data_IF_171665709079
#
_entry.id   IF_171665709079
#
_cell.length_a   1.000
_cell.length_b   1.000
_cell.length_c   1.000
_cell.angle_alpha   90.00
_cell.angle_beta   90.00
_cell.angle_gamma   90.00
#
_symmetry.space_group_name_H-M   'P 1'
#
loop_
_entity.id
_entity.type
_entity.pdbx_description
1 polymer ?
2 polymer ?
3 non-polymer ?
4 non-polymer ?
5 non-polymer ?
6 water ?
#
# COMPACT_ATOMS: atom_id res chain seq x y z
N UNK A 1 12.44 -17.12 22.90
CA UNK A 1 12.69 -16.90 21.47
C UNK A 1 11.87 -15.71 20.95
N UNK A 2 12.56 -14.70 20.43
CA UNK A 2 11.90 -13.46 20.04
C UNK A 2 10.94 -13.66 18.86
N UNK A 3 9.76 -13.02 18.96
CA UNK A 3 8.80 -12.93 17.88
C UNK A 3 8.94 -11.59 17.15
N UNK A 4 8.57 -11.59 15.87
CA UNK A 4 8.58 -10.38 15.05
C UNK A 4 7.32 -10.35 14.19
N UNK A 5 6.48 -9.35 14.41
CA UNK A 5 5.24 -9.18 13.66
C UNK A 5 5.52 -8.33 12.42
N UNK A 6 5.35 -8.93 11.25
CA UNK A 6 5.77 -8.37 9.98
C UNK A 6 4.56 -8.23 9.08
N UNK A 7 4.40 -7.06 8.46
CA UNK A 7 3.25 -6.76 7.63
C UNK A 7 3.74 -6.41 6.22
N UNK A 8 3.06 -6.97 5.22
CA UNK A 8 3.42 -6.83 3.80
C UNK A 8 2.33 -6.02 3.11
N UNK A 9 2.70 -4.83 2.61
CA UNK A 9 1.73 -3.89 2.04
C UNK A 9 2.21 -3.47 0.65
N UNK A 10 1.28 -2.93 -0.12
CA UNK A 10 1.59 -2.43 -1.44
C UNK A 10 0.40 -2.61 -2.36
N UNK A 11 0.58 -2.12 -3.59
CA UNK A 11 -0.49 -2.11 -4.57
C UNK A 11 -0.89 -3.53 -4.96
N UNK A 12 -2.05 -3.63 -5.61
CA UNK A 12 -2.54 -4.93 -6.07
C UNK A 12 -1.57 -5.56 -7.06
N UNK A 13 -1.32 -6.85 -6.87
CA UNK A 13 -0.66 -7.63 -7.89
C UNK A 13 0.84 -7.45 -8.00
N UNK A 14 1.48 -6.69 -7.11
CA UNK A 14 2.93 -6.55 -7.13
C UNK A 14 3.64 -7.79 -6.63
N UNK A 15 2.91 -8.73 -6.03
CA UNK A 15 3.50 -9.98 -5.58
C UNK A 15 3.69 -10.07 -4.09
N UNK A 16 2.79 -9.45 -3.31
CA UNK A 16 2.93 -9.49 -1.85
C UNK A 16 2.71 -10.91 -1.32
N UNK A 17 1.68 -11.61 -1.80
CA UNK A 17 1.50 -13.00 -1.41
C UNK A 17 2.62 -13.89 -1.95
N UNK A 18 3.06 -13.67 -3.20
CA UNK A 18 4.10 -14.53 -3.76
C UNK A 18 5.37 -14.49 -2.93
N UNK A 19 5.78 -13.32 -2.49
CA UNK A 19 7.04 -13.23 -1.74
C UNK A 19 6.89 -13.96 -0.40
N UNK A 20 5.72 -13.86 0.22
CA UNK A 20 5.49 -14.47 1.55
C UNK A 20 5.49 -16.00 1.40
N UNK A 21 4.75 -16.51 0.42
CA UNK A 21 4.74 -17.98 0.15
C UNK A 21 6.17 -18.46 -0.08
N UNK A 22 6.93 -17.74 -0.91
CA UNK A 22 8.30 -18.18 -1.28
C UNK A 22 9.21 -18.17 -0.04
N UNK A 23 8.94 -17.29 0.91
CA UNK A 23 9.75 -17.28 2.12
C UNK A 23 9.41 -18.43 3.07
N UNK A 24 8.15 -18.85 3.10
CA UNK A 24 7.66 -19.88 4.02
C UNK A 24 7.75 -21.27 3.40
N UNK A 25 7.38 -21.39 2.12
CA UNK A 25 7.25 -22.65 1.39
C UNK A 25 8.49 -23.52 1.54
N UNK A 26 8.29 -24.78 1.89
CA UNK A 26 9.36 -25.78 1.93
C UNK A 26 8.78 -27.11 1.46
N UNK A 27 9.44 -28.21 1.82
CA UNK A 27 9.02 -29.55 1.42
C UNK A 27 8.53 -30.38 2.62
N UNK A 28 8.32 -29.76 3.78
CA UNK A 28 7.66 -30.40 4.91
C UNK A 28 6.15 -30.15 4.81
N UNK A 29 5.40 -30.68 5.78
CA UNK A 29 4.06 -30.18 6.02
C UNK A 29 4.20 -28.76 6.53
N UNK A 30 3.30 -27.87 6.08
CA UNK A 30 3.33 -26.49 6.56
C UNK A 30 3.22 -26.47 8.08
N UNK A 31 4.32 -26.08 8.75
CA UNK A 31 4.48 -26.35 10.18
C UNK A 31 3.37 -25.71 11.02
N UNK A 32 2.74 -24.65 10.51
CA UNK A 32 1.60 -24.02 11.16
C UNK A 32 0.48 -23.83 10.15
N UNK A 33 -0.77 -23.98 10.63
CA UNK A 33 -1.95 -23.53 9.90
C UNK A 33 -2.63 -22.46 10.76
N UNK A 34 -2.21 -21.19 10.63
CA UNK A 34 -2.82 -20.14 11.44
C UNK A 34 -4.31 -19.99 11.12
N UNK A 35 -5.11 -19.79 12.17
CA UNK A 35 -6.54 -19.63 12.01
C UNK A 35 -6.93 -18.21 11.64
N UNK A 36 -6.08 -17.22 11.93
CA UNK A 36 -6.26 -15.87 11.38
C UNK A 36 -5.91 -15.90 9.91
N UNK A 37 -6.90 -15.62 9.06
CA UNK A 37 -6.70 -15.71 7.62
C UNK A 37 -5.60 -14.76 7.16
N UNK A 38 -4.78 -15.25 6.20
CA UNK A 38 -3.69 -14.52 5.60
C UNK A 38 -2.55 -14.19 6.57
N UNK A 39 -2.40 -14.99 7.64
CA UNK A 39 -1.26 -14.95 8.54
C UNK A 39 -0.35 -16.16 8.28
N UNK A 40 0.92 -16.02 8.68
CA UNK A 40 1.93 -17.01 8.34
C UNK A 40 3.00 -16.98 9.41
N UNK A 41 3.35 -18.15 9.94
CA UNK A 41 4.40 -18.26 10.94
C UNK A 41 5.53 -19.12 10.38
N UNK A 42 6.76 -18.78 10.78
CA UNK A 42 7.93 -19.54 10.38
C UNK A 42 9.12 -19.15 11.25
N UNK A 43 9.88 -20.14 11.74
CA UNK A 43 11.08 -19.89 12.54
C UNK A 43 12.32 -19.82 11.65
N UNK A 44 13.25 -18.93 12.01
CA UNK A 44 14.47 -18.71 11.24
C UNK A 44 15.61 -18.40 12.19
N UNK A 45 16.80 -18.30 11.62
CA UNK A 45 17.99 -17.86 12.34
C UNK A 45 18.56 -16.68 11.57
N UNK A 46 18.42 -15.48 12.14
CA UNK A 46 19.01 -14.28 11.57
C UNK A 46 20.11 -13.81 12.49
N UNK A 47 21.34 -13.72 11.94
CA UNK A 47 22.52 -13.28 12.70
C UNK A 47 22.74 -14.11 13.96
N UNK A 48 22.21 -15.34 14.02
CA UNK A 48 22.32 -16.16 15.21
C UNK A 48 21.05 -16.29 16.00
N UNK A 49 20.33 -15.19 16.19
CA UNK A 49 19.09 -15.20 16.94
C UNK A 49 18.09 -16.13 16.26
N UNK A 50 17.59 -17.12 17.00
CA UNK A 50 16.51 -17.97 16.52
C UNK A 50 15.19 -17.24 16.75
N UNK A 51 14.53 -16.87 15.66
CA UNK A 51 13.40 -15.95 15.73
C UNK A 51 12.19 -16.57 15.06
N UNK A 52 11.01 -16.22 15.58
CA UNK A 52 9.74 -16.61 14.98
C UNK A 52 9.15 -15.43 14.23
N UNK A 53 8.76 -15.65 12.98
CA UNK A 53 8.21 -14.61 12.13
C UNK A 53 6.72 -14.85 11.98
N UNK A 54 5.91 -13.93 12.50
CA UNK A 54 4.49 -13.91 12.22
C UNK A 54 4.30 -12.86 11.13
N UNK A 55 3.83 -13.30 9.96
CA UNK A 55 3.77 -12.45 8.78
C UNK A 55 2.32 -12.25 8.40
N UNK A 56 1.88 -11.01 8.41
CA UNK A 56 0.52 -10.67 7.99
C UNK A 56 0.58 -10.15 6.56
N UNK A 57 -0.17 -10.81 5.70
CA UNK A 57 -0.37 -10.45 4.31
C UNK A 57 -1.47 -9.42 4.21
N UNK A 58 -1.47 -8.68 3.10
CA UNK A 58 -2.63 -7.85 2.80
C UNK A 58 -3.79 -8.78 2.42
N UNK A 59 -4.86 -8.75 3.22
CA UNK A 59 -5.96 -9.69 3.03
C UNK A 59 -6.93 -9.20 1.96
N UNK A 60 -7.73 -10.14 1.46
CA UNK A 60 -8.81 -9.80 0.57
C UNK A 60 -9.95 -9.10 1.31
N UNK A 61 -10.77 -8.39 0.54
CA UNK A 61 -11.82 -7.57 1.14
C UNK A 61 -12.86 -8.41 1.86
N UNK A 62 -13.06 -9.66 1.44
CA UNK A 62 -13.93 -10.58 2.17
C UNK A 62 -13.47 -10.81 3.62
N UNK A 63 -12.20 -10.54 3.95
CA UNK A 63 -11.72 -10.68 5.32
C UNK A 63 -11.83 -9.40 6.13
N UNK A 64 -12.55 -8.38 5.64
CA UNK A 64 -12.59 -7.15 6.42
C UNK A 64 -13.26 -7.40 7.76
N UNK A 65 -12.72 -6.76 8.78
CA UNK A 65 -13.34 -6.64 10.09
C UNK A 65 -12.68 -5.46 10.74
N UNK A 66 -13.42 -4.75 11.59
CA UNK A 66 -12.85 -3.61 12.29
C UNK A 66 -11.65 -4.02 13.12
N UNK A 67 -11.64 -5.26 13.60
CA UNK A 67 -10.57 -5.68 14.49
C UNK A 67 -9.31 -5.99 13.70
N UNK A 68 -9.48 -6.60 12.51
CA UNK A 68 -8.34 -6.81 11.62
C UNK A 68 -7.66 -5.48 11.28
N UNK A 69 -8.46 -4.45 10.94
CA UNK A 69 -7.92 -3.11 10.69
C UNK A 69 -7.05 -2.61 11.85
N UNK A 70 -7.51 -2.83 13.08
CA UNK A 70 -6.73 -2.43 14.25
C UNK A 70 -5.49 -3.31 14.41
N UNK A 71 -5.66 -4.62 14.22
CA UNK A 71 -4.57 -5.54 14.46
C UNK A 71 -3.39 -5.25 13.53
N UNK A 72 -3.68 -4.88 12.26
CA UNK A 72 -2.60 -4.72 11.28
C UNK A 72 -1.65 -3.59 11.65
N UNK A 73 -2.15 -2.52 12.28
CA UNK A 73 -1.20 -1.45 12.60
C UNK A 73 -0.28 -1.79 13.76
N UNK A 74 -0.54 -2.88 14.49
CA UNK A 74 0.39 -3.26 15.55
C UNK A 74 1.61 -3.99 15.00
N UNK A 75 1.67 -4.22 13.69
CA UNK A 75 2.85 -4.78 13.07
C UNK A 75 4.08 -4.01 13.47
N UNK A 76 5.19 -4.71 13.66
CA UNK A 76 6.41 -4.09 14.12
C UNK A 76 7.26 -3.54 12.98
N UNK A 77 6.99 -3.98 11.77
CA UNK A 77 7.82 -3.65 10.63
C UNK A 77 7.06 -3.97 9.36
N UNK A 78 7.30 -3.16 8.34
CA UNK A 78 6.46 -3.22 7.16
C UNK A 78 7.34 -3.32 5.92
N UNK A 79 7.00 -4.25 5.03
CA UNK A 79 7.59 -4.32 3.70
C UNK A 79 6.76 -3.47 2.74
N UNK A 80 7.37 -2.42 2.19
CA UNK A 80 6.74 -1.61 1.15
C UNK A 80 7.10 -2.22 -0.19
N UNK A 81 6.16 -2.94 -0.80
CA UNK A 81 6.41 -3.70 -2.02
C UNK A 81 5.82 -2.96 -3.21
N UNK A 82 6.64 -2.76 -4.25
CA UNK A 82 6.15 -2.39 -5.56
C UNK A 82 6.75 -3.34 -6.59
N UNK A 83 6.15 -3.34 -7.78
CA UNK A 83 6.61 -4.16 -8.90
C UNK A 83 7.35 -3.27 -9.89
N UNK A 84 8.53 -3.71 -10.32
CA UNK A 84 9.39 -2.89 -11.18
C UNK A 84 8.83 -2.68 -12.58
N UNK A 85 7.80 -3.43 -12.97
CA UNK A 85 7.11 -3.23 -14.23
C UNK A 85 5.77 -2.49 -14.06
N UNK A 86 5.59 -1.81 -12.93
CA UNK A 86 4.31 -1.18 -12.62
C UNK A 86 4.60 0.19 -12.00
N UNK A 87 4.50 1.24 -12.82
CA UNK A 87 4.92 2.56 -12.36
C UNK A 87 4.01 3.09 -11.25
N UNK A 88 2.69 2.96 -11.41
CA UNK A 88 1.80 3.47 -10.39
C UNK A 88 2.09 2.85 -9.04
N UNK A 89 2.41 1.55 -9.04
CA UNK A 89 2.72 0.86 -7.79
C UNK A 89 3.91 1.49 -7.08
N UNK A 90 4.91 1.93 -7.86
CA UNK A 90 6.04 2.65 -7.27
C UNK A 90 5.65 4.08 -6.88
N UNK A 91 4.80 4.72 -7.68
CA UNK A 91 4.44 6.12 -7.40
C UNK A 91 3.57 6.24 -6.16
N UNK A 92 2.92 5.16 -5.72
CA UNK A 92 2.06 5.22 -4.56
C UNK A 92 2.73 4.74 -3.29
N UNK A 93 4.02 4.36 -3.36
CA UNK A 93 4.72 3.83 -2.19
C UNK A 93 4.69 4.85 -1.05
N UNK A 94 5.01 6.12 -1.36
CA UNK A 94 5.04 7.19 -0.37
C UNK A 94 3.74 7.25 0.44
N UNK A 95 2.58 7.05 -0.21
CA UNK A 95 1.34 6.99 0.55
C UNK A 95 1.41 5.91 1.63
N UNK A 96 2.00 4.75 1.30
CA UNK A 96 2.07 3.65 2.27
C UNK A 96 2.96 4.03 3.44
N UNK A 97 4.14 4.58 3.17
CA UNK A 97 5.00 5.01 4.27
C UNK A 97 4.32 6.07 5.11
N UNK A 98 3.72 7.07 4.44
CA UNK A 98 3.12 8.19 5.17
C UNK A 98 2.02 7.70 6.09
N UNK A 99 1.09 6.88 5.57
CA UNK A 99 -0.10 6.50 6.32
C UNK A 99 0.19 5.47 7.40
N UNK A 100 1.18 4.60 7.17
CA UNK A 100 1.57 3.66 8.22
C UNK A 100 2.14 4.42 9.41
N UNK A 101 3.03 5.39 9.14
CA UNK A 101 3.54 6.25 10.19
C UNK A 101 2.39 6.95 10.90
N UNK A 102 1.41 7.44 10.15
CA UNK A 102 0.31 8.18 10.73
C UNK A 102 -0.52 7.31 11.67
N UNK A 103 -0.97 6.14 11.19
CA UNK A 103 -1.85 5.31 12.00
C UNK A 103 -1.13 4.71 13.21
N UNK A 104 0.20 4.61 13.16
CA UNK A 104 0.99 4.18 14.30
C UNK A 104 1.42 5.34 15.18
N UNK A 105 1.06 6.58 14.81
CA UNK A 105 1.47 7.78 15.52
C UNK A 105 2.95 7.77 15.86
N UNK A 106 3.77 7.21 14.99
CA UNK A 106 5.19 7.05 15.31
C UNK A 106 6.06 7.62 14.19
N UNK A 107 7.18 8.20 14.61
CA UNK A 107 8.12 8.82 13.69
C UNK A 107 9.20 7.86 13.18
N UNK A 108 9.42 6.74 13.86
CA UNK A 108 10.36 5.73 13.39
C UNK A 108 9.69 4.37 13.36
N UNK A 109 9.30 3.94 12.17
CA UNK A 109 8.64 2.67 11.95
C UNK A 109 9.55 1.83 11.06
N UNK A 110 10.09 0.71 11.56
CA UNK A 110 10.97 -0.13 10.74
C UNK A 110 10.30 -0.51 9.43
N UNK A 111 11.04 -0.31 8.33
CA UNK A 111 10.46 -0.39 7.00
C UNK A 111 11.58 -0.77 6.03
N UNK A 112 11.24 -1.56 5.02
CA UNK A 112 12.15 -1.90 3.94
C UNK A 112 11.39 -1.68 2.64
N UNK A 113 12.02 -0.98 1.71
CA UNK A 113 11.45 -0.84 0.38
C UNK A 113 11.84 -2.05 -0.48
N UNK A 114 10.86 -2.66 -1.12
CA UNK A 114 11.04 -3.90 -1.86
C UNK A 114 10.55 -3.69 -3.29
N UNK A 115 11.46 -3.84 -4.25
CA UNK A 115 11.12 -3.79 -5.67
C UNK A 115 11.13 -5.19 -6.26
N UNK A 116 9.95 -5.70 -6.61
CA UNK A 116 9.74 -7.09 -6.94
C UNK A 116 9.58 -7.27 -8.44
N UNK A 117 9.51 -8.54 -8.86
CA UNK A 117 9.36 -8.94 -10.27
C UNK A 117 10.58 -8.55 -11.08
N UNK A 118 11.73 -8.48 -10.42
CA UNK A 118 12.96 -8.06 -11.06
C UNK A 118 13.44 -9.05 -12.12
N UNK A 119 12.77 -10.18 -12.30
CA UNK A 119 13.07 -11.09 -13.38
C UNK A 119 12.43 -10.68 -14.70
N UNK A 120 11.48 -9.75 -14.67
CA UNK A 120 10.70 -9.42 -15.86
C UNK A 120 11.47 -8.47 -16.78
N UNK A 121 11.26 -8.59 -18.09
CA UNK A 121 11.94 -7.70 -19.05
C UNK A 121 11.32 -6.32 -19.14
N UNK A 122 10.10 -6.13 -18.66
CA UNK A 122 9.32 -4.93 -18.97
C UNK A 122 9.48 -3.86 -17.90
N UNK A 123 10.71 -3.60 -17.50
CA UNK A 123 10.96 -2.67 -16.40
C UNK A 123 10.49 -1.25 -16.76
N UNK A 124 9.74 -0.62 -15.84
CA UNK A 124 9.35 0.77 -16.00
C UNK A 124 9.82 1.65 -14.86
N UNK A 125 10.43 1.07 -13.82
CA UNK A 125 10.94 1.82 -12.67
C UNK A 125 12.42 1.55 -12.56
N UNK A 126 13.21 2.63 -12.49
CA UNK A 126 14.66 2.51 -12.49
C UNK A 126 15.18 2.23 -11.09
N UNK A 127 16.07 1.24 -10.99
CA UNK A 127 16.75 0.94 -9.73
C UNK A 127 17.20 2.19 -9.00
N UNK A 128 17.82 3.12 -9.74
CA UNK A 128 18.26 4.40 -9.17
C UNK A 128 17.11 5.15 -8.50
N UNK A 129 15.92 5.17 -9.13
CA UNK A 129 14.77 5.83 -8.51
C UNK A 129 14.44 5.20 -7.17
N UNK A 130 14.36 3.88 -7.13
CA UNK A 130 14.01 3.20 -5.90
C UNK A 130 15.08 3.43 -4.82
N UNK A 131 16.35 3.32 -5.21
CA UNK A 131 17.43 3.62 -4.26
C UNK A 131 17.31 5.04 -3.72
N UNK A 132 17.06 6.02 -4.60
CA UNK A 132 16.93 7.40 -4.15
C UNK A 132 15.78 7.57 -3.19
N UNK A 133 14.63 6.95 -3.49
CA UNK A 133 13.49 7.04 -2.59
C UNK A 133 13.81 6.40 -1.24
N UNK A 134 14.40 5.19 -1.27
CA UNK A 134 14.72 4.51 -0.01
C UNK A 134 15.70 5.32 0.82
N UNK A 135 16.72 5.89 0.18
CA UNK A 135 17.65 6.78 0.86
C UNK A 135 16.91 7.90 1.58
N UNK A 136 16.04 8.61 0.86
CA UNK A 136 15.30 9.73 1.45
C UNK A 136 14.49 9.31 2.67
N UNK A 137 14.07 8.05 2.73
CA UNK A 137 13.39 7.55 3.91
C UNK A 137 14.34 7.02 4.97
N UNK A 138 15.63 6.93 4.65
CA UNK A 138 16.56 6.23 5.53
C UNK A 138 16.18 4.79 5.79
N UNK A 139 15.69 4.08 4.77
CA UNK A 139 15.38 2.67 4.92
C UNK A 139 16.10 1.90 3.81
N UNK A 140 16.27 0.60 3.99
CA UNK A 140 16.95 -0.18 2.95
C UNK A 140 16.04 -0.46 1.76
N UNK A 141 16.67 -0.65 0.60
CA UNK A 141 15.99 -1.06 -0.61
C UNK A 141 16.54 -2.41 -1.05
N UNK A 142 15.65 -3.36 -1.31
CA UNK A 142 16.05 -4.69 -1.73
C UNK A 142 15.28 -5.03 -3.00
N UNK A 143 16.00 -5.51 -4.01
CA UNK A 143 15.41 -5.93 -5.27
C UNK A 143 15.16 -7.43 -5.21
N UNK A 144 13.94 -7.85 -5.55
CA UNK A 144 13.53 -9.23 -5.34
C UNK A 144 12.85 -9.79 -6.58
N UNK A 145 12.77 -11.12 -6.61
CA UNK A 145 11.93 -11.85 -7.55
C UNK A 145 11.35 -13.06 -6.83
N UNK A 146 10.03 -13.08 -6.68
CA UNK A 146 9.40 -14.25 -6.13
C UNK A 146 9.47 -15.44 -7.07
N UNK A 147 9.73 -15.19 -8.37
CA UNK A 147 9.82 -16.33 -9.28
C UNK A 147 11.13 -17.07 -9.10
N UNK A 148 12.25 -16.34 -9.13
CA UNK A 148 13.57 -16.91 -8.96
C UNK A 148 14.03 -16.99 -7.51
N UNK A 149 13.24 -16.51 -6.55
CA UNK A 149 13.59 -16.45 -5.14
C UNK A 149 14.71 -15.47 -4.84
N UNK A 150 15.19 -14.71 -5.82
CA UNK A 150 16.23 -13.73 -5.52
C UNK A 150 15.77 -12.74 -4.46
N UNK A 151 16.61 -12.50 -3.46
CA UNK A 151 16.38 -11.46 -2.48
C UNK A 151 15.22 -11.67 -1.53
N UNK A 152 14.40 -12.70 -1.70
CA UNK A 152 13.26 -12.94 -0.80
C UNK A 152 13.72 -12.94 0.65
N UNK A 153 14.69 -13.80 0.96
CA UNK A 153 15.21 -13.91 2.32
C UNK A 153 15.84 -12.60 2.77
N UNK A 154 16.64 -11.98 1.91
CA UNK A 154 17.25 -10.69 2.28
C UNK A 154 16.19 -9.65 2.64
N UNK A 155 15.06 -9.65 1.91
CA UNK A 155 14.03 -8.66 2.19
C UNK A 155 13.49 -8.81 3.60
N UNK A 156 13.01 -10.01 3.94
CA UNK A 156 12.43 -10.22 5.25
C UNK A 156 13.46 -10.14 6.36
N UNK A 157 14.68 -10.63 6.14
CA UNK A 157 15.69 -10.62 7.20
C UNK A 157 16.17 -9.20 7.48
N UNK A 158 16.33 -8.40 6.42
CA UNK A 158 16.64 -7.00 6.60
C UNK A 158 15.56 -6.28 7.40
N UNK A 159 14.29 -6.64 7.16
CA UNK A 159 13.22 -6.03 7.93
C UNK A 159 13.33 -6.42 9.40
N UNK A 160 13.73 -7.66 9.67
CA UNK A 160 13.93 -8.08 11.05
C UNK A 160 15.08 -7.32 11.68
N UNK A 161 16.21 -7.22 10.97
CA UNK A 161 17.32 -6.43 11.49
C UNK A 161 16.93 -4.98 11.77
N UNK A 162 15.99 -4.42 11.00
CA UNK A 162 15.58 -3.04 11.24
C UNK A 162 14.73 -2.93 12.51
N UNK A 163 13.83 -3.89 12.72
CA UNK A 163 13.08 -3.96 13.96
C UNK A 163 14.03 -4.02 15.15
N UNK A 164 15.06 -4.86 15.06
CA UNK A 164 16.08 -4.94 16.12
C UNK A 164 16.73 -3.59 16.36
N UNK A 165 17.26 -2.95 15.30
CA UNK A 165 17.90 -1.64 15.44
C UNK A 165 16.96 -0.64 16.10
N UNK A 166 15.66 -0.75 15.82
CA UNK A 166 14.66 0.13 16.44
C UNK A 166 14.61 -0.07 17.95
N UNK A 167 14.42 -1.30 18.40
CA UNK A 167 14.39 -1.60 19.83
C UNK A 167 15.76 -1.48 20.49
N UNK A 168 16.82 -1.26 19.73
CA UNK A 168 18.21 -1.30 20.23
C UNK A 168 18.50 -2.63 20.92
N UNK B 1 -19.59 1.53 7.22
CA UNK B 1 -19.45 1.83 5.80
C UNK B 1 -18.03 1.58 5.27
N UNK B 2 -17.95 0.98 4.08
CA UNK B 2 -16.67 0.71 3.44
C UNK B 2 -16.39 1.65 2.28
N UNK B 3 -17.37 2.44 1.86
CA UNK B 3 -17.28 3.32 0.69
C UNK B 3 -17.22 4.77 1.19
N UNK B 4 -16.43 5.64 0.57
CA UNK B 4 -16.55 7.07 0.88
C UNK B 4 -17.96 7.54 0.55
N UNK B 5 -18.47 8.46 1.36
CA UNK B 5 -19.82 8.95 1.17
C UNK B 5 -19.81 10.47 1.03
N UNK B 6 -20.96 11.01 0.60
CA UNK B 6 -21.25 12.44 0.72
C UNK B 6 -20.22 13.27 -0.05
N UNK B 7 -19.93 12.83 -1.27
CA UNK B 7 -19.04 13.58 -2.14
C UNK B 7 -19.75 14.85 -2.61
N UNK B 8 -19.05 15.99 -2.52
CA UNK B 8 -19.70 17.24 -2.90
C UNK B 8 -18.64 18.26 -3.30
N UNK B 9 -19.04 19.17 -4.19
CA UNK B 9 -18.27 20.39 -4.43
C UNK B 9 -18.58 21.37 -3.30
N UNK B 10 -17.56 21.71 -2.53
CA UNK B 10 -17.69 22.65 -1.42
C UNK B 10 -17.49 24.09 -1.88
N UNK B 11 -16.58 24.30 -2.85
CA UNK B 11 -16.24 25.63 -3.34
C UNK B 11 -15.74 25.47 -4.77
N UNK B 12 -15.94 26.51 -5.57
CA UNK B 12 -15.60 26.48 -6.98
C UNK B 12 -15.17 27.87 -7.46
N UNK B 13 -14.20 27.90 -8.34
CA UNK B 13 -13.91 28.99 -9.26
C UNK B 13 -14.42 28.58 -10.63
N UNK B 14 -14.37 29.48 -11.63
CA UNK B 14 -14.79 29.06 -12.98
C UNK B 14 -13.99 27.89 -13.54
N UNK B 15 -12.77 27.64 -13.04
CA UNK B 15 -11.91 26.61 -13.60
C UNK B 15 -11.39 25.60 -12.57
N UNK B 16 -11.80 25.68 -11.31
CA UNK B 16 -11.30 24.74 -10.34
C UNK B 16 -12.38 24.42 -9.32
N UNK B 17 -12.23 23.25 -8.71
CA UNK B 17 -13.15 22.78 -7.69
C UNK B 17 -12.39 22.33 -6.45
N UNK B 18 -12.97 22.64 -5.30
CA UNK B 18 -12.57 22.04 -4.02
C UNK B 18 -13.64 21.03 -3.63
N UNK B 19 -13.29 19.75 -3.61
CA UNK B 19 -14.27 18.70 -3.32
C UNK B 19 -14.01 18.12 -1.95
N UNK B 20 -15.08 17.63 -1.34
CA UNK B 20 -15.05 17.05 -0.01
C UNK B 20 -15.89 15.77 -0.01
N UNK B 21 -15.45 14.78 0.76
CA UNK B 21 -16.22 13.56 0.99
C UNK B 21 -16.00 13.12 2.43
N UNK B 22 -16.76 12.12 2.87
CA UNK B 22 -16.59 11.55 4.21
C UNK B 22 -15.89 10.20 4.12
N UNK B 23 -14.84 10.05 4.93
CA UNK B 23 -14.03 8.84 4.87
C UNK B 23 -14.86 7.62 5.26
N UNK B 24 -14.55 6.46 4.72
CA UNK B 24 -15.17 5.22 5.18
C UNK B 24 -14.55 4.80 6.52
N UNK B 25 -15.12 3.73 7.10
CA UNK B 25 -14.57 3.20 8.34
C UNK B 25 -13.24 2.48 8.10
N UNK B 26 -13.19 1.60 7.08
CA UNK B 26 -11.95 0.94 6.68
C UNK B 26 -10.82 1.94 6.45
N UNK B 27 -9.63 1.60 6.92
CA UNK B 27 -8.49 2.51 6.80
C UNK B 27 -8.06 2.66 5.34
N UNK B 28 -7.82 3.91 4.92
CA UNK B 28 -7.51 4.24 3.53
C UNK B 28 -6.05 4.66 3.44
N UNK B 29 -5.32 4.10 2.45
CA UNK B 29 -3.95 4.54 2.22
C UNK B 29 -3.92 5.79 1.32
N UNK B 30 -4.76 5.81 0.27
CA UNK B 30 -4.92 7.00 -0.56
C UNK B 30 -6.25 6.91 -1.26
N UNK B 31 -6.80 8.06 -1.61
CA UNK B 31 -7.97 8.14 -2.49
C UNK B 31 -7.51 8.37 -3.91
N UNK B 32 -8.18 7.72 -4.85
CA UNK B 32 -7.95 7.89 -6.28
C UNK B 32 -9.08 8.76 -6.81
N UNK B 33 -8.74 9.92 -7.37
CA UNK B 33 -9.75 10.87 -7.85
C UNK B 33 -9.60 11.00 -9.36
N UNK B 34 -10.70 10.81 -10.08
CA UNK B 34 -10.69 11.00 -11.51
C UNK B 34 -11.74 12.04 -11.87
N UNK B 35 -11.50 12.74 -12.98
CA UNK B 35 -12.47 13.76 -13.44
C UNK B 35 -12.41 13.86 -14.96
N UNK B 36 -13.56 14.08 -15.59
CA UNK B 36 -13.62 14.25 -17.06
C UNK B 36 -14.96 14.78 -17.52
N UNK B 37 -15.04 15.20 -18.77
CA UNK B 37 -16.33 15.68 -19.34
C UNK B 37 -17.37 14.58 -19.25
N UNK B 38 -18.57 14.92 -18.78
CA UNK B 38 -19.63 13.91 -18.57
C UNK B 38 -19.89 13.18 -19.90
N UNK B 39 -19.78 13.87 -21.02
CA UNK B 39 -19.91 13.17 -22.30
C UNK B 39 -18.93 12.02 -22.38
N UNK B 40 -17.63 12.31 -22.26
CA UNK B 40 -16.61 11.25 -22.22
C UNK B 40 -15.76 11.28 -23.46
N UNK B 41 -15.87 12.36 -24.23
CA UNK B 41 -15.13 12.45 -25.51
C UNK B 41 -13.63 12.32 -25.23
N UNK B 42 -13.17 12.94 -24.15
CA UNK B 42 -11.72 12.93 -23.84
C UNK B 42 -11.39 11.93 -22.75
N UNK B 43 -10.12 11.52 -22.58
CA UNK B 43 -9.74 10.62 -21.51
C UNK B 43 -9.88 11.32 -20.14
N UNK B 44 -10.09 10.53 -19.10
CA UNK B 44 -10.28 11.10 -17.74
C UNK B 44 -8.91 11.49 -17.17
N UNK B 45 -8.88 12.50 -16.31
CA UNK B 45 -7.64 12.86 -15.62
C UNK B 45 -7.69 12.18 -14.24
N UNK B 46 -6.53 11.89 -13.66
CA UNK B 46 -6.52 11.13 -12.38
C UNK B 46 -5.33 11.53 -11.52
N UNK B 47 -5.57 11.59 -10.22
CA UNK B 47 -4.49 11.86 -9.27
C UNK B 47 -4.87 11.25 -7.93
N UNK B 48 -3.87 11.11 -7.05
CA UNK B 48 -4.10 10.51 -5.74
C UNK B 48 -3.92 11.53 -4.61
N UNK B 49 -4.67 11.29 -3.53
CA UNK B 49 -4.71 12.11 -2.32
C UNK B 49 -4.40 11.22 -1.12
N UNK B 50 -3.62 11.66 -0.14
CA UNK B 50 -3.34 10.81 1.03
C UNK B 50 -4.63 10.37 1.72
N UNK B 51 -4.59 9.14 2.24
CA UNK B 51 -5.73 8.57 2.94
C UNK B 51 -6.17 9.35 4.17
N UNK B 52 -5.33 10.24 4.69
CA UNK B 52 -5.71 10.98 5.88
C UNK B 52 -6.55 12.22 5.58
N UNK B 53 -6.71 12.58 4.32
CA UNK B 53 -7.50 13.73 3.91
C UNK B 53 -8.85 13.28 3.38
N UNK B 54 -9.83 14.19 3.41
CA UNK B 54 -11.10 13.93 2.75
C UNK B 54 -11.51 15.12 1.91
N UNK B 55 -10.53 15.90 1.43
CA UNK B 55 -10.79 16.99 0.50
C UNK B 55 -9.71 17.00 -0.58
N UNK B 56 -10.01 17.70 -1.67
CA UNK B 56 -9.04 17.81 -2.75
C UNK B 56 -9.41 18.98 -3.63
N UNK B 57 -8.40 19.50 -4.33
CA UNK B 57 -8.57 20.57 -5.29
C UNK B 57 -8.34 20.05 -6.70
N UNK B 58 -9.27 20.31 -7.59
CA UNK B 58 -9.13 20.02 -9.00
C UNK B 58 -9.02 21.34 -9.73
N UNK B 59 -7.94 21.53 -10.49
CA UNK B 59 -7.69 22.81 -11.14
C UNK B 59 -7.52 22.60 -12.64
N UNK B 60 -7.63 23.69 -13.39
CA UNK B 60 -7.40 23.63 -14.82
C UNK B 60 -8.57 23.16 -15.64
N UNK B 61 -9.79 23.26 -15.09
CA UNK B 61 -10.97 22.83 -15.81
C UNK B 61 -11.36 23.88 -16.85
N UNK B 62 -12.28 23.49 -17.71
CA UNK B 62 -12.91 24.38 -18.68
C UNK B 62 -14.25 24.86 -18.13
N UNK B 63 -14.53 26.14 -18.31
CA UNK B 63 -15.77 26.71 -17.76
C UNK B 63 -16.97 26.33 -18.61
N UNK B 64 -18.13 26.28 -17.96
CA UNK B 64 -19.35 25.88 -18.63
C UNK B 64 -19.38 24.46 -19.13
N UNK B 65 -18.58 23.57 -18.53
CA UNK B 65 -18.49 22.20 -18.97
C UNK B 65 -19.03 21.30 -17.87
N UNK B 66 -19.70 20.23 -18.28
CA UNK B 66 -20.25 19.24 -17.37
C UNK B 66 -19.17 18.21 -17.07
N UNK B 67 -18.80 18.09 -15.80
CA UNK B 67 -17.76 17.16 -15.38
C UNK B 67 -18.33 16.06 -14.49
N UNK B 68 -17.79 14.87 -14.64
CA UNK B 68 -18.05 13.74 -13.74
C UNK B 68 -16.81 13.56 -12.86
N UNK B 69 -16.98 13.68 -11.55
CA UNK B 69 -15.91 13.53 -10.58
C UNK B 69 -16.14 12.25 -9.81
N UNK B 70 -15.09 11.44 -9.68
CA UNK B 70 -15.23 10.12 -9.06
C UNK B 70 -14.10 9.90 -8.08
N UNK B 71 -14.45 9.31 -6.93
CA UNK B 71 -13.50 9.05 -5.85
C UNK B 71 -13.50 7.56 -5.56
N UNK B 72 -12.32 6.96 -5.48
CA UNK B 72 -12.10 5.58 -5.06
C UNK B 72 -11.21 5.56 -3.84
N UNK B 73 -11.54 4.73 -2.85
CA UNK B 73 -10.67 4.54 -1.70
C UNK B 73 -9.81 3.29 -1.93
N UNK B 74 -8.49 3.46 -1.82
CA UNK B 74 -7.56 2.33 -1.77
C UNK B 74 -7.35 1.96 -0.32
N UNK B 75 -7.81 0.78 0.08
CA UNK B 75 -7.63 0.32 1.45
C UNK B 75 -6.15 0.10 1.76
N UNK B 76 -5.74 0.45 2.98
CA UNK B 76 -4.35 0.28 3.38
C UNK B 76 -4.00 -1.19 3.65
N UNK B 77 -4.91 -1.92 4.29
CA UNK B 77 -4.63 -3.27 4.76
C UNK B 77 -5.34 -4.33 3.92
N UNK B 78 -6.11 -3.95 2.91
CA UNK B 78 -6.82 -4.91 2.09
C UNK B 78 -6.52 -4.65 0.62
N UNK B 79 -6.65 -5.71 -0.17
CA UNK B 79 -6.44 -5.57 -1.59
C UNK B 79 -7.56 -4.75 -2.22
N UNK B 80 -7.24 -4.09 -3.33
CA UNK B 80 -8.25 -3.45 -4.14
C UNK B 80 -8.78 -2.16 -3.56
N UNK B 81 -9.89 -1.72 -4.16
CA UNK B 81 -10.46 -0.41 -3.97
C UNK B 81 -11.90 -0.52 -3.49
N UNK B 82 -12.35 0.51 -2.79
CA UNK B 82 -13.77 0.65 -2.51
C UNK B 82 -14.55 0.73 -3.82
N UNK B 83 -15.87 0.54 -3.72
CA UNK B 83 -16.74 0.96 -4.81
C UNK B 83 -16.59 2.48 -5.00
N UNK B 84 -16.75 2.97 -6.21
CA UNK B 84 -16.65 4.42 -6.42
C UNK B 84 -17.92 5.14 -5.95
N UNK B 85 -17.73 6.39 -5.54
CA UNK B 85 -18.81 7.38 -5.47
C UNK B 85 -18.47 8.47 -6.49
N UNK B 86 -19.50 8.97 -7.16
CA UNK B 86 -19.28 9.97 -8.18
C UNK B 86 -20.38 11.01 -8.15
N UNK B 87 -20.06 12.20 -8.65
CA UNK B 87 -21.01 13.30 -8.77
C UNK B 87 -20.76 14.01 -10.10
N UNK B 88 -21.76 14.75 -10.53
CA UNK B 88 -21.65 15.60 -11.71
C UNK B 88 -21.64 17.05 -11.24
N UNK B 89 -20.82 17.86 -11.89
CA UNK B 89 -20.80 19.28 -11.57
C UNK B 89 -20.51 20.04 -12.86
N UNK B 90 -21.27 21.10 -13.08
CA UNK B 90 -21.10 21.93 -14.26
C UNK B 90 -20.40 23.23 -13.84
N UNK B 91 -19.20 23.43 -14.35
CA UNK B 91 -18.46 24.66 -14.08
C UNK B 91 -19.17 25.85 -14.71
#
# INVERSE_FOLDING_TARGET
MTEYKLVVVGADGVGKSALTIQLIQNHFVDEYDPTIEDSYRKQVVIDGETSLLDILDTAGQEEYSAMRDQYMRTGEGFLLVFAINNTKSFEDIHHYREQIKRVKDSEDVPMVLVGNKSDLPSRTVDTKQAQDLARSYGIPFIETSAKTRQGVDDAFYTLVREIRKHKE
SSVPTKLEVVAATPTSLLISWDAPAVTVVFYDITYGETGGNSPVQEFTVPGSKSTATISGLSPGVDYTITVYAKYLWYSGYSSPISINYRT
#
